data_IF_665905672535
#
_entry.id   IF_665905672535
#
_cell.length_a   1.000
_cell.length_b   1.000
_cell.length_c   1.000
_cell.angle_alpha   90.00
_cell.angle_beta   90.00
_cell.angle_gamma   90.00
#
_symmetry.space_group_name_H-M   'P 1'
#
loop_
_entity.id
_entity.type
_entity.pdbx_description
1 polymer ?
#
# COMPACT_ATOMS: atom_id res chain seq x y z
N UNK A 1 13.64 -12.26 20.49
CA UNK A 1 11.72 -12.18 20.99
C UNK A 1 11.04 -13.73 20.69
N UNK A 2 10.36 -14.50 20.64
CA UNK A 2 9.49 -15.57 20.95
C UNK A 2 9.75 -15.91 19.15
N UNK A 3 8.97 -14.79 18.62
CA UNK A 3 8.56 -14.66 16.66
C UNK A 3 9.93 -15.17 16.33
N UNK A 4 10.96 -14.49 16.56
CA UNK A 4 12.28 -14.30 15.93
C UNK A 4 12.71 -16.06 15.43
N UNK A 5 12.35 -16.61 17.27
CA UNK A 5 12.68 -18.15 17.06
C UNK A 5 12.18 -18.73 15.97
N UNK A 6 10.80 -18.54 16.01
CA UNK A 6 9.94 -19.69 14.69
C UNK A 6 10.01 -18.92 13.48
N UNK A 7 10.45 -17.44 13.11
CA UNK A 7 10.61 -16.73 12.11
C UNK A 7 11.36 -15.81 11.90
N UNK A 8 12.95 -16.87 12.01
CA UNK A 8 14.08 -15.96 11.35
C UNK A 8 14.25 -14.60 10.96
N UNK A 9 13.56 -14.12 9.78
CA UNK A 9 13.32 -13.05 8.98
C UNK A 9 12.33 -12.40 9.74
N UNK A 10 12.23 -12.82 10.80
CA UNK A 10 10.73 -11.35 11.17
C UNK A 10 11.90 -10.45 11.51
N UNK A 11 11.44 -9.04 11.64
CA UNK A 11 12.01 -7.49 11.77
C UNK A 11 11.24 -6.88 12.45
N UNK A 12 11.70 -6.67 13.65
CA UNK A 12 11.05 -5.55 14.59
C UNK A 12 10.44 -4.22 14.01
N UNK A 13 9.94 -3.38 13.86
CA UNK A 13 9.42 -2.42 13.69
C UNK A 13 9.33 -1.21 15.33
N UNK A 14 9.71 0.16 14.76
CA UNK A 14 9.88 0.95 15.95
C UNK A 14 8.39 1.20 16.43
N UNK A 15 7.38 1.23 16.04
CA UNK A 15 5.89 1.56 16.49
C UNK A 15 5.13 0.82 15.29
N UNK A 16 3.79 1.13 15.81
CA UNK A 16 2.86 0.33 15.15
C UNK A 16 2.56 1.38 13.90
N UNK A 17 2.78 2.59 13.92
CA UNK A 17 2.67 2.98 11.98
C UNK A 17 4.39 2.88 11.05
N UNK A 18 4.87 2.62 11.85
CA UNK A 18 6.36 2.12 11.21
C UNK A 18 5.91 0.74 10.48
N UNK A 19 5.22 -0.07 11.58
CA UNK A 19 4.87 -1.42 10.67
C UNK A 19 3.48 -1.32 9.69
N UNK A 20 2.82 0.13 9.73
CA UNK A 20 1.65 0.06 9.20
C UNK A 20 1.86 0.42 7.68
N UNK A 21 2.89 1.29 7.43
CA UNK A 21 4.01 1.88 6.10
C UNK A 21 4.87 0.98 5.69
N UNK A 22 5.05 -0.38 6.45
CA UNK A 22 5.69 -1.30 5.26
C UNK A 22 4.45 -2.17 4.63
N UNK A 23 3.03 -1.88 4.91
CA UNK A 23 2.21 -2.63 4.22
C UNK A 23 1.95 -2.43 3.18
N UNK A 24 2.67 -3.78 1.48
CA UNK A 24 2.58 -3.59 0.46
C UNK A 24 1.25 -3.33 -0.41
N UNK A 25 -0.10 -3.93 -0.06
CA UNK A 25 -0.89 -3.98 -0.25
C UNK A 25 -1.95 -2.79 -0.92
N UNK A 26 -1.73 -1.38 0.13
CA UNK A 26 -1.66 0.06 -0.39
C UNK A 26 -0.98 0.47 -1.86
N UNK A 27 0.23 -0.31 -1.94
CA UNK A 27 0.62 0.22 -2.75
C UNK A 27 0.65 -0.51 -4.35
N UNK A 28 0.46 -1.86 -3.94
CA UNK A 28 0.51 -2.85 -5.63
C UNK A 28 -0.65 -2.71 -5.92
N UNK A 29 -1.79 -2.88 -4.92
CA UNK A 29 -3.00 -2.96 -5.58
C UNK A 29 -4.26 -1.53 -6.18
N UNK A 30 -3.93 -0.68 -5.67
CA UNK A 30 -4.48 0.83 -6.15
C UNK A 30 -4.26 0.91 -7.00
N UNK A 31 -3.15 0.95 -8.01
CA UNK A 31 -2.40 1.15 -9.39
C UNK A 31 -2.88 -0.11 -10.59
N UNK A 32 -2.79 -1.14 -9.59
CA UNK A 32 -3.03 -2.36 -10.57
C UNK A 32 -4.65 -2.20 -10.81
N UNK A 33 -5.86 -2.03 -9.62
CA UNK A 33 -6.88 -2.22 -10.15
C UNK A 33 -7.57 -1.33 -10.90
N UNK A 34 -7.05 0.40 -10.85
CA UNK A 34 -7.18 1.11 -11.83
C UNK A 34 -6.93 1.28 -12.65
N UNK A 35 -5.54 1.35 -12.95
CA UNK A 35 -5.00 0.82 -14.80
C UNK A 35 -5.74 0.01 -15.28
N UNK A 36 -6.16 -1.17 -14.57
CA UNK A 36 -7.13 -2.30 -15.45
C UNK A 36 -8.45 -2.24 -15.51
N UNK A 37 -9.17 -1.08 -15.04
CA UNK A 37 -10.53 -1.24 -15.09
C UNK A 37 -11.36 -1.64 -16.00
N UNK A 38 -11.01 -0.55 -17.27
CA UNK A 38 -10.85 -1.33 -18.90
C UNK A 38 -11.38 -2.28 -19.10
N UNK A 39 -10.29 -3.39 -18.74
CA UNK A 39 -10.05 -4.59 -19.29
C UNK A 39 -10.89 -5.31 -18.57
N UNK A 40 -10.92 -5.24 -17.00
CA UNK A 40 -11.41 -5.78 -15.79
C UNK A 40 -13.02 -5.67 -16.38
N UNK A 41 -13.56 -4.69 -16.81
CA UNK A 41 -15.06 -4.12 -17.18
C UNK A 41 -15.20 -5.33 -18.41
N UNK A 42 -13.92 -5.15 -19.60
CA UNK A 42 -14.54 -5.84 -20.65
C UNK A 42 -14.35 -7.17 -20.93
N UNK A 43 -13.37 -7.57 -20.25
CA UNK A 43 -12.99 -9.16 -20.63
C UNK A 43 -13.61 -10.23 -19.58
N UNK A 44 -13.64 -11.12 -20.25
CA UNK A 44 -14.90 -12.36 -18.42
C UNK A 44 -13.55 -12.95 -17.92
N UNK A 45 -12.07 -13.01 -18.51
CA UNK A 45 -11.15 -13.58 -18.02
C UNK A 45 -9.90 -12.85 -18.28
N UNK A 46 -9.20 -11.95 -16.76
CA UNK A 46 -8.49 -11.08 -17.43
C UNK A 46 -7.38 -11.01 -16.17
N UNK A 47 -6.16 -11.93 -16.17
CA UNK A 47 -4.81 -11.99 -15.48
C UNK A 47 -4.49 -10.67 -15.14
N UNK A 48 -4.87 -10.34 -14.08
CA UNK A 48 -4.70 -9.04 -13.53
C UNK A 48 -3.02 -8.78 -13.16
N UNK A 49 -2.37 -9.65 -12.64
CA UNK A 49 -1.11 -9.95 -12.10
C UNK A 49 -0.22 -10.42 -12.92
N UNK A 50 -0.26 -10.94 -14.16
CA UNK A 50 0.45 -10.77 -15.37
C UNK A 50 -0.13 -10.27 -16.75
N UNK A 51 -1.07 -10.07 -17.20
CA UNK A 51 -1.88 -9.04 -18.22
C UNK A 51 -2.05 -8.23 -18.07
N UNK A 52 -2.59 -7.84 -16.69
CA UNK A 52 -2.47 -6.21 -15.92
C UNK A 52 -1.07 -6.15 -15.51
N UNK A 53 -0.07 -6.58 -15.48
CA UNK A 53 1.32 -5.96 -15.01
C UNK A 53 2.23 -5.69 -16.04
N UNK A 54 1.74 -4.93 -16.46
CA UNK A 54 2.77 -3.84 -17.54
C UNK A 54 3.83 -3.18 -17.25
N UNK A 55 4.58 -2.71 -17.73
CA UNK A 55 5.89 -1.90 -16.96
C UNK A 55 5.37 -0.07 -17.05
N UNK A 56 4.42 0.15 -17.45
CA UNK A 56 4.35 1.41 -17.31
C UNK A 56 2.74 0.80 -15.80
N UNK A 57 2.41 0.46 -15.32
CA UNK A 57 1.88 0.45 -14.32
C UNK A 57 2.81 -0.24 -12.69
N UNK A 58 3.97 -0.77 -13.43
CA UNK A 58 4.98 -0.96 -12.42
C UNK A 58 6.12 0.50 -12.16
N UNK A 59 5.95 1.18 -13.14
CA UNK A 59 6.47 2.75 -12.80
C UNK A 59 5.38 3.66 -12.19
N UNK A 60 4.03 3.35 -11.98
CA UNK A 60 3.20 4.19 -11.13
C UNK A 60 3.17 3.75 -10.20
N UNK A 61 3.23 2.35 -9.61
CA UNK A 61 3.74 1.18 -8.36
C UNK A 61 5.15 1.90 -7.65
N UNK A 62 6.23 1.77 -8.73
CA UNK A 62 7.35 2.53 -8.01
C UNK A 62 7.64 3.55 -7.38
N UNK A 63 6.52 4.27 -8.70
CA UNK A 63 6.34 6.19 -7.96
C UNK A 63 6.01 6.12 -6.77
N UNK A 64 4.72 5.18 -6.44
CA UNK A 64 3.69 5.44 -5.36
C UNK A 64 4.64 5.08 -4.27
N UNK A 65 5.27 3.82 -4.18
CA UNK A 65 6.20 3.30 -3.27
C UNK A 65 7.35 4.29 -2.92
N UNK A 66 7.67 5.34 -3.66
CA UNK A 66 8.68 6.12 -3.31
C UNK A 66 8.59 7.24 -2.15
N UNK A 67 6.59 7.49 -2.66
CA UNK A 67 6.31 8.09 -1.51
C UNK A 67 6.05 8.12 -0.52
N UNK A 68 5.81 7.03 -0.57
CA UNK A 68 5.40 5.90 0.88
C UNK A 68 7.10 6.16 1.68
N UNK A 69 8.20 5.77 1.30
CA UNK A 69 9.52 5.76 1.45
C UNK A 69 9.76 7.27 1.91
N UNK A 70 9.68 7.94 0.85
CA UNK A 70 9.64 9.19 1.63
C UNK A 70 8.89 10.07 2.76
N UNK A 71 7.59 9.55 2.86
CA UNK A 71 6.71 10.04 4.10
C UNK A 71 7.41 9.44 5.31
N UNK A 72 7.70 8.02 5.09
CA UNK A 72 8.36 7.19 6.53
C UNK A 72 9.58 8.02 6.89
N UNK A 73 10.21 8.45 5.67
CA UNK A 73 11.42 8.98 6.24
C UNK A 73 11.34 10.43 6.88
N UNK A 74 10.50 11.33 6.15
CA UNK A 74 9.69 12.20 6.76
C UNK A 74 9.03 12.52 8.32
N UNK A 75 8.71 11.44 8.68
CA UNK A 75 7.89 10.71 10.18
C UNK A 75 9.49 10.58 10.96
N UNK A 76 10.42 10.26 10.26
CA UNK A 76 11.65 9.65 10.70
C UNK A 76 11.88 8.68 10.81
N UNK A 77 11.71 8.04 10.46
CA UNK A 77 11.72 6.15 10.16
C UNK A 77 12.89 5.70 9.52
N UNK A 78 13.65 4.96 9.94
CA UNK A 78 15.05 4.18 9.49
C UNK A 78 14.84 3.56 8.44
N UNK A 79 15.96 2.91 7.40
CA UNK A 79 15.68 1.79 7.07
C UNK A 79 16.03 0.26 8.02
N UNK A 80 14.92 -0.17 6.93
CA UNK A 80 14.94 -1.36 6.09
C UNK A 80 13.47 0.01 5.62
N UNK A 81 13.48 0.44 4.39
CA UNK A 81 12.34 0.50 3.47
C UNK A 81 11.56 -0.22 3.20
N UNK A 82 12.20 -1.73 2.77
CA UNK A 82 11.97 -2.48 1.62
C UNK A 82 11.36 -1.77 0.34
N UNK A 83 11.80 -1.39 -0.83
CA UNK A 83 11.33 -0.92 -1.79
C UNK A 83 10.71 -1.75 -2.42
N UNK A 84 9.86 -1.74 -3.55
CA UNK A 84 9.15 -2.95 -3.87
C UNK A 84 9.66 -2.66 -5.34
N UNK A 85 10.42 -2.30 -5.53
CA UNK A 85 11.16 -2.70 -7.37
C UNK A 85 11.88 -3.59 -6.64
N UNK A 86 12.38 -3.75 -5.56
CA UNK A 86 13.49 -5.06 -5.02
C UNK A 86 12.29 -6.39 -5.35
N UNK A 87 11.21 -6.30 -4.96
CA UNK A 87 10.09 -6.99 -5.24
C UNK A 87 10.27 -7.46 -6.64
N UNK A 88 10.63 -7.57 -7.98
CA UNK A 88 10.69 -7.51 -9.14
C UNK A 88 11.43 -8.47 -9.54
N UNK A 89 13.08 -8.22 -8.69
CA UNK A 89 14.24 -8.01 -9.06
C UNK A 89 14.56 -9.26 -8.39
N UNK A 90 15.03 -10.29 -9.66
CA UNK A 90 15.54 -11.47 -9.49
C UNK A 90 16.93 -11.72 -8.95
N UNK A 91 17.71 -10.55 -9.22
CA UNK A 91 19.23 -10.58 -8.73
C UNK A 91 19.34 -10.77 -7.07
N UNK A 92 18.19 -10.23 -6.33
CA UNK A 92 18.02 -9.99 -5.06
C UNK A 92 18.04 -11.36 -4.12
N UNK A 93 18.36 -11.57 -3.13
CA UNK A 93 18.50 -12.64 -2.48
C UNK A 93 17.19 -12.25 -1.00
N UNK A 94 17.15 -11.05 -0.54
CA UNK A 94 16.15 -10.72 0.23
C UNK A 94 14.94 -10.35 -0.49
N UNK A 95 14.21 -11.22 -0.30
CA UNK A 95 13.05 -10.63 -0.69
C UNK A 95 11.58 -11.70 -0.15
N UNK A 96 10.47 -10.80 -0.27
CA UNK A 96 9.18 -11.71 0.64
C UNK A 96 8.72 -12.68 -0.18
N UNK A 97 8.80 -13.34 -1.09
CA UNK A 97 8.41 -14.23 -1.33
C UNK A 97 9.46 -15.00 -1.97
N UNK A 98 10.21 -14.72 -1.72
CA UNK A 98 11.54 -15.44 -3.01
C UNK A 98 11.22 -15.26 -4.16
N UNK A 99 12.55 -15.39 -5.12
CA UNK A 99 12.99 -15.25 -6.64
C UNK A 99 11.57 -16.08 -7.42
N UNK A 100 11.43 -17.67 -6.88
CA UNK A 100 10.76 -18.39 -7.42
C UNK A 100 8.92 -18.11 -7.48
N UNK A 101 9.35 -17.21 -6.60
CA UNK A 101 7.75 -17.64 -6.23
C UNK A 101 6.50 -16.54 -6.83
N UNK A 102 7.80 -15.43 -6.74
CA UNK A 102 7.07 -14.70 -8.01
C UNK A 102 6.47 -15.18 -9.04
N UNK A 103 7.64 -15.70 -9.78
CA UNK A 103 7.06 -15.82 -10.81
C UNK A 103 6.14 -17.03 -11.16
N UNK A 104 5.90 -17.98 -10.62
CA UNK A 104 5.26 -18.87 -10.06
C UNK A 104 3.53 -18.29 -10.36
N UNK A 105 3.75 -17.11 -9.22
CA UNK A 105 2.65 -16.39 -8.61
C UNK A 105 1.60 -15.32 -10.38
N UNK A 106 2.71 -14.78 -10.52
CA UNK A 106 1.85 -14.09 -11.90
C UNK A 106 2.27 -15.19 -12.86
N UNK A 107 2.87 -16.12 -13.42
CA UNK A 107 2.55 -17.36 -14.43
C UNK A 107 1.63 -18.62 -13.97
N UNK A 108 0.93 -18.51 -13.21
CA UNK A 108 -0.02 -19.65 -12.76
C UNK A 108 -1.09 -19.71 -12.90
N UNK A 109 -1.72 -18.75 -13.84
CA UNK A 109 -2.87 -18.40 -14.20
C UNK A 109 -4.12 -18.59 -12.90
N UNK A 110 -3.51 -18.83 -12.23
CA UNK A 110 -4.91 -18.64 -10.72
C UNK A 110 -5.61 -17.34 -10.32
N UNK A 111 -4.94 -16.70 -11.08
CA UNK A 111 -5.58 -15.40 -10.49
C UNK A 111 -6.75 -14.08 -11.93
N UNK A 112 -7.21 -15.63 -12.23
CA UNK A 112 -8.29 -14.92 -13.34
C UNK A 112 -9.62 -14.98 -12.94
N UNK A 113 -9.80 -14.45 -12.16
CA UNK A 113 -10.84 -14.59 -10.97
C UNK A 113 -11.38 -13.32 -12.09
N UNK A 114 -12.88 -13.22 -11.43
CA UNK A 114 -13.66 -12.12 -12.23
C UNK A 114 -13.35 -11.20 -11.06
N UNK A 115 -13.29 -10.03 -11.13
CA UNK A 115 -12.86 -8.98 -10.19
C UNK A 115 -14.05 -7.86 -10.34
N UNK A 116 -15.10 -7.91 -9.47
CA UNK A 116 -15.68 -6.86 -8.97
C UNK A 116 -15.22 -5.79 -8.92
N UNK A 117 -14.88 -4.87 -10.19
CA UNK A 117 -13.95 -3.14 -9.51
C UNK A 117 -14.34 -2.22 -8.33
N UNK A 118 -15.68 -2.73 -8.39
CA UNK A 118 -16.34 -2.00 -7.00
C UNK A 118 -15.95 -2.07 -5.69
N UNK A 119 -16.23 -3.86 -5.42
CA UNK A 119 -16.17 -4.38 -5.18
C UNK A 119 -14.77 -5.16 -4.15
N UNK A 120 -14.00 -5.32 -5.15
CA UNK A 120 -13.14 -6.16 -4.69
C UNK A 120 -11.98 -5.48 -3.62
N UNK A 121 -11.44 -6.27 -2.88
CA UNK A 121 -10.72 -5.93 -1.63
C UNK A 121 -9.47 -4.69 -2.00
N UNK A 122 -8.92 -4.75 -3.42
CA UNK A 122 -8.03 -3.62 -3.89
C UNK A 122 -8.32 -2.77 -3.81
N UNK A 123 -9.88 -2.03 -4.40
CA UNK A 123 -10.62 -1.32 -4.12
C UNK A 123 -11.03 -1.20 -2.48
N UNK A 124 -11.65 -1.46 -1.84
CA UNK A 124 -12.34 -1.54 -0.80
C UNK A 124 -10.92 -1.78 0.51
N UNK A 125 -10.31 -2.53 0.58
CA UNK A 125 -9.62 -2.77 1.82
C UNK A 125 -7.88 -1.81 1.36
N UNK A 126 -7.52 -2.21 0.29
CA UNK A 126 -5.71 -1.66 -0.12
C UNK A 126 -5.92 -0.24 -0.85
N UNK A 127 -7.27 0.40 -1.61
CA UNK A 127 -7.58 1.63 -1.71
C UNK A 127 -8.15 2.66 -0.61
N UNK A 128 -9.61 2.31 -0.29
CA UNK A 128 -10.45 2.94 0.79
C UNK A 128 -9.84 2.98 2.10
N UNK A 129 -9.00 2.02 2.28
CA UNK A 129 -8.42 1.99 3.92
C UNK A 129 -6.91 2.21 3.80
N UNK A 130 -6.47 1.79 2.88
CA UNK A 130 -4.67 1.64 2.95
C UNK A 130 -4.28 3.04 1.96
N UNK A 131 -4.71 3.03 1.03
CA UNK A 131 -4.50 4.41 0.21
C UNK A 131 -4.85 5.72 1.49
N UNK A 132 -6.08 5.56 1.20
CA UNK A 132 -6.74 6.87 1.70
C UNK A 132 -6.44 7.39 3.54
N UNK A 133 -5.56 6.08 3.97
CA UNK A 133 -4.55 6.62 5.22
C UNK A 133 -3.63 7.01 4.44
N UNK A 134 -2.66 6.72 3.47
CA UNK A 134 -1.29 7.19 3.41
C UNK A 134 -1.26 8.36 3.10
N UNK A 135 -2.39 8.89 2.29
CA UNK A 135 -3.02 10.05 1.66
C UNK A 135 -2.94 11.18 3.28
N UNK A 136 -3.72 10.44 3.70
CA UNK A 136 -4.20 11.48 4.97
C UNK A 136 -2.57 12.07 6.24
N UNK A 137 -1.79 10.76 6.25
CA UNK A 137 -0.45 10.94 6.81
C UNK A 137 0.32 12.16 6.14
N UNK A 138 0.18 11.58 4.78
CA UNK A 138 0.81 12.65 3.79
C UNK A 138 0.42 14.23 4.44
N UNK A 139 -0.83 14.52 4.48
CA UNK A 139 -1.78 15.73 4.51
C UNK A 139 -1.13 16.33 5.98
N UNK A 140 -1.36 15.76 6.79
CA UNK A 140 -0.93 15.65 8.46
C UNK A 140 0.40 16.03 8.84
N UNK A 141 1.47 15.18 7.64
CA UNK A 141 2.50 15.83 7.63
C UNK A 141 2.84 16.94 6.97
N UNK A 142 2.26 17.43 6.52
CA UNK A 142 2.57 18.42 4.96
C UNK A 142 3.35 18.05 3.90
N UNK A 143 3.39 16.63 3.75
CA UNK A 143 3.90 16.34 2.60
C UNK A 143 3.11 15.76 1.84
N UNK A 144 4.22 16.23 0.54
CA UNK A 144 3.59 16.08 -0.94
C UNK A 144 3.49 14.95 -1.42
N UNK A 145 2.62 14.45 -1.98
CA UNK A 145 2.10 13.09 -2.40
C UNK A 145 1.24 12.39 -3.65
N UNK A 146 1.56 13.29 -4.85
CA UNK A 146 1.12 13.70 -5.64
C UNK A 146 0.52 12.61 -6.64
N UNK A 147 1.09 11.36 -6.33
CA UNK A 147 0.68 10.48 -7.27
C UNK A 147 -0.14 9.37 -6.31
N UNK A 148 -0.24 9.42 -4.65
CA UNK A 148 -0.98 9.04 -4.50
C UNK A 148 -3.00 9.02 -3.68
N UNK A 149 -2.55 10.98 -3.70
CA UNK A 149 -3.17 11.51 -3.97
C UNK A 149 -4.64 11.48 -5.47
N UNK A 150 -3.51 11.59 -6.69
CA UNK A 150 -4.21 11.64 -7.89
C UNK A 150 -4.92 10.29 -8.18
N UNK A 151 -4.36 8.82 -7.63
CA UNK A 151 -4.66 7.37 -7.63
C UNK A 151 -6.28 7.32 -6.68
N UNK A 152 -6.17 7.96 -5.62
CA UNK A 152 -7.27 8.44 -4.00
C UNK A 152 -8.16 8.99 -5.09
N UNK A 153 -7.92 10.22 -5.92
CA UNK A 153 -8.91 10.67 -6.35
C UNK A 153 -9.87 10.60 -8.08
N UNK A 154 -8.86 9.35 -8.61
CA UNK A 154 -9.37 8.43 -9.46
C UNK A 154 -10.64 7.12 -8.75
N UNK A 155 -9.81 6.71 -7.79
CA UNK A 155 -10.97 5.56 -7.22
C UNK A 155 -12.22 6.31 -7.10
N UNK A 156 -11.85 7.58 -5.73
CA UNK A 156 -13.29 8.16 -5.85
C UNK A 156 -13.91 8.30 -6.96
N UNK A 157 -13.70 8.36 -8.16
CA UNK A 157 -14.79 8.60 -9.53
C UNK A 157 -15.30 7.33 -9.95
N UNK A 158 -14.39 6.34 -9.85
CA UNK A 158 -14.56 4.90 -10.13
C UNK A 158 -15.84 4.53 -9.10
N UNK A 159 -16.04 4.49 -8.37
CA UNK A 159 -17.01 4.39 -6.77
C UNK A 159 -17.75 5.10 -6.90
N UNK A 160 -17.88 6.48 -7.32
CA UNK A 160 -18.55 7.36 -7.11
C UNK A 160 -18.96 7.91 -5.30
N UNK A 161 -17.53 7.55 -4.81
CA UNK A 161 -17.64 7.81 -3.58
C UNK A 161 -16.27 8.51 -3.12
N UNK A 162 -16.90 9.80 -1.98
CA UNK A 162 -15.65 10.31 -1.74
C UNK A 162 -14.51 9.87 -0.81
N UNK A 163 -13.68 8.95 -1.42
CA UNK A 163 -12.80 8.02 -0.81
C UNK A 163 -12.17 9.02 0.56
N UNK A 164 -11.65 9.78 0.20
CA UNK A 164 -11.18 10.93 1.46
C UNK A 164 -12.12 11.44 2.24
N UNK A 165 -13.38 11.55 2.59
CA UNK A 165 -14.39 11.17 3.64
C UNK A 165 -14.60 10.52 4.27
N UNK A 166 -15.34 8.85 3.41
CA UNK A 166 -15.24 7.64 3.62
C UNK A 166 -14.51 6.67 3.94
N UNK A 167 -13.04 6.64 3.22
CA UNK A 167 -11.80 5.93 3.61
C UNK A 167 -11.76 5.98 5.09
N UNK A 168 -10.36 5.22 5.52
CA UNK A 168 -9.72 5.50 6.64
C UNK A 168 -8.62 6.65 6.70
N UNK A 169 -9.10 7.75 7.39
CA UNK A 169 -7.87 9.11 7.71
C UNK A 169 -7.89 9.07 9.14
N UNK A 170 -6.68 9.78 9.13
CA UNK A 170 -6.13 10.48 10.83
C UNK A 170 -7.85 11.20 11.81
N UNK A 171 -8.23 11.47 10.73
CA UNK A 171 -9.45 12.13 11.28
C UNK A 171 -10.77 11.32 11.60
N UNK A 172 -10.96 10.19 10.73
CA UNK A 172 -11.96 8.95 11.25
C UNK A 172 -11.28 7.98 12.70
N UNK A 173 -10.03 8.49 12.72
CA UNK A 173 -9.62 7.69 13.94
C UNK A 173 -9.35 8.72 15.18
N UNK A 174 -9.98 10.13 14.88
CA UNK A 174 -9.55 10.93 15.92
C UNK A 174 -8.04 11.48 16.61
N UNK A 175 -7.51 11.19 15.73
CA UNK A 175 -6.01 11.26 15.21
C UNK A 175 -5.31 12.58 14.74
N UNK A 176 -5.88 13.57 13.54
CA UNK A 176 -5.48 14.51 12.86
C UNK A 176 -5.12 15.42 13.83
N UNK A 177 -6.00 16.09 14.88
CA UNK A 177 -5.34 16.94 15.94
C UNK A 177 -3.83 16.80 16.40
N UNK A 178 -3.63 15.68 16.77
CA UNK A 178 -2.29 15.60 17.17
C UNK A 178 -1.05 16.00 16.86
N UNK A 179 -0.14 16.53 17.42
CA UNK A 179 1.25 16.81 16.92
C UNK A 179 2.22 15.80 16.81
N UNK A 180 3.15 15.34 15.94
CA UNK A 180 4.27 14.75 15.94
C UNK A 180 4.78 14.01 16.93
N UNK A 181 4.35 14.56 17.89
CA UNK A 181 5.84 14.41 19.63
C UNK A 181 4.49 13.91 20.60
N UNK A 182 3.03 13.82 20.26
CA UNK A 182 1.70 13.65 20.43
C UNK A 182 1.54 12.10 20.12
N UNK A 183 1.59 12.37 19.15
CA UNK A 183 1.18 10.97 17.78
C UNK A 183 2.83 9.59 18.17
N UNK A 184 3.76 10.06 18.17
CA UNK A 184 4.76 9.04 18.81
C UNK A 184 4.80 8.54 19.89
N UNK A 185 4.08 10.02 21.09
CA UNK A 185 4.41 9.49 22.49
C UNK A 185 3.32 8.66 22.92
N UNK A 186 1.82 9.09 22.25
CA UNK A 186 0.94 7.50 21.63
C UNK A 186 1.34 6.14 21.38
N UNK A 187 1.97 6.26 20.02
CA UNK A 187 2.51 5.13 19.56
C UNK A 187 3.15 4.58 20.30
N UNK A 188 4.04 4.93 21.59
CA UNK A 188 5.45 4.38 22.56
C UNK A 188 4.72 3.67 23.66
N UNK A 189 3.63 4.67 23.89
CA UNK A 189 2.91 4.49 24.89
C UNK A 189 1.49 3.85 25.42
N UNK A 190 0.92 3.86 24.54
CA UNK A 190 -0.10 3.34 24.24
C UNK A 190 -1.24 5.19 24.52
N UNK A 191 -2.45 4.46 24.19
CA UNK A 191 -3.41 5.75 24.77
C UNK A 191 -3.71 5.57 26.23
N UNK A 192 -3.54 6.21 27.22
CA UNK A 192 -3.87 6.76 28.71
C UNK A 192 -5.13 6.72 28.60
N UNK A 193 -6.07 5.28 29.03
CA UNK A 193 -7.13 5.06 29.17
C UNK A 193 -7.48 5.80 30.89
#
# INVERSE_FOLDING_TARGET
SIIKKAYPAAEKMTDLLDGALMNAGPIIHPPLIMMNAGPLEHFDVWDIHNEGTQPSIRSVTDSLDKERISLREALGYREPHFPLKNHYDDTLEEWMYGNSSHEKLTNSGDWREKIDLHNHRYMREDTALGLAFLCSLGRWKNHLMPISEGLLAIASGITGEILYESGRSLESLGLADLTVDEMKNMLEKGIAV
#
